data_IF_805264055920
#
_entry.id   IF_805264055920
#
_cell.length_a   1.000
_cell.length_b   1.000
_cell.length_c   1.000
_cell.angle_alpha   90.00
_cell.angle_beta   90.00
_cell.angle_gamma   90.00
#
_symmetry.space_group_name_H-M   'P 1'
#
loop_
_entity.id
_entity.type
_entity.pdbx_description
1 polymer ?
#
# COMPACT_ATOMS: atom_id res chain seq x y z
N UNK A 1 -32.59 25.26 39.72
CA UNK A 1 -32.26 23.88 39.60
C UNK A 1 -31.73 23.81 37.84
N UNK A 2 -30.08 23.68 37.95
CA UNK A 2 -29.24 23.92 36.80
C UNK A 2 -29.33 22.61 35.86
N UNK A 3 -29.79 22.54 34.69
CA UNK A 3 -29.60 21.64 33.45
C UNK A 3 -28.01 20.86 32.98
N UNK A 4 -27.71 20.18 33.49
CA UNK A 4 -26.44 19.63 32.84
C UNK A 4 -26.74 18.46 31.37
N UNK A 5 -26.84 18.96 30.13
CA UNK A 5 -26.82 18.58 29.12
C UNK A 5 -25.13 17.74 28.77
N UNK A 6 -25.00 16.37 28.44
CA UNK A 6 -23.84 15.59 28.46
C UNK A 6 -23.66 15.38 26.88
N UNK A 7 -22.59 16.11 26.40
CA UNK A 7 -22.12 16.20 24.86
C UNK A 7 -21.38 15.55 24.91
N UNK A 8 -21.61 14.16 24.22
CA UNK A 8 -20.51 13.00 23.34
C UNK A 8 -19.98 14.03 22.35
N UNK A 9 -18.54 14.19 22.71
CA UNK A 9 -17.78 14.87 21.95
C UNK A 9 -17.34 13.40 21.31
N UNK A 10 -17.73 12.45 20.04
CA UNK A 10 -16.69 10.85 19.87
C UNK A 10 -15.45 11.82 19.00
N UNK A 11 -14.25 11.48 18.83
CA UNK A 11 -13.25 11.45 18.75
C UNK A 11 -13.27 11.08 17.02
N UNK A 12 -12.64 12.31 16.11
CA UNK A 12 -12.44 12.03 15.06
C UNK A 12 -10.97 11.40 14.70
N UNK A 13 -10.53 10.12 15.28
CA UNK A 13 -8.87 10.23 15.20
C UNK A 13 -9.41 9.39 13.28
N UNK A 14 -8.16 9.81 12.59
CA UNK A 14 -7.77 9.49 11.32
C UNK A 14 -7.37 8.49 10.90
N UNK A 15 -7.25 7.16 11.06
CA UNK A 15 -6.92 5.43 11.11
C UNK A 15 -5.90 5.70 9.79
N UNK A 16 -5.71 6.20 9.35
CA UNK A 16 -4.55 5.63 8.07
C UNK A 16 -4.05 4.07 8.17
N UNK A 17 -4.63 3.30 7.68
CA UNK A 17 -4.48 1.68 7.44
C UNK A 17 -3.60 1.64 6.08
N UNK A 18 -2.53 2.11 6.84
CA UNK A 18 -1.49 1.01 5.54
C UNK A 18 -1.43 -0.26 5.81
N UNK A 19 -1.61 -0.91 4.62
CA UNK A 19 -1.69 -2.42 4.07
C UNK A 19 -0.33 -2.44 4.10
N UNK A 20 0.16 -3.81 5.20
CA UNK A 20 1.66 -3.87 5.32
C UNK A 20 1.17 -5.07 4.39
N UNK A 21 1.94 -5.27 3.26
CA UNK A 21 2.02 -6.44 2.25
C UNK A 21 3.73 -7.12 3.34
N UNK A 22 3.69 -8.12 4.29
CA UNK A 22 4.06 -9.18 4.26
C UNK A 22 4.88 -10.20 3.48
N UNK A 23 5.61 -9.33 2.76
CA UNK A 23 6.26 -10.12 1.41
C UNK A 23 8.10 -10.19 2.13
N UNK A 24 8.73 -11.45 2.42
CA UNK A 24 9.86 -11.61 2.41
C UNK A 24 10.95 -10.99 1.85
N UNK A 25 11.13 -9.66 1.91
CA UNK A 25 12.46 -8.73 1.24
C UNK A 25 13.62 -9.16 1.58
N UNK A 26 14.59 -9.95 0.78
CA UNK A 26 15.93 -9.88 1.42
C UNK A 26 16.28 -8.16 1.40
N UNK A 27 16.50 -7.66 2.30
CA UNK A 27 17.07 -6.27 2.31
C UNK A 27 17.52 -5.65 1.07
N UNK A 28 16.74 -4.75 0.51
CA UNK A 28 17.60 -3.67 -0.58
C UNK A 28 18.12 -2.58 0.72
N UNK A 29 19.05 -1.80 0.23
CA UNK A 29 19.83 -1.12 1.00
C UNK A 29 19.37 0.33 1.07
N UNK A 30 18.67 1.00 1.39
CA UNK A 30 17.56 1.82 1.92
C UNK A 30 18.70 2.90 1.30
N UNK A 31 18.39 4.19 0.90
CA UNK A 31 19.00 5.38 0.14
C UNK A 31 19.65 5.77 1.63
N UNK A 32 20.71 6.53 0.93
CA UNK A 32 21.97 6.52 2.14
C UNK A 32 21.73 7.75 3.44
N UNK A 33 22.07 7.61 4.65
CA UNK A 33 21.63 7.60 6.02
C UNK A 33 22.55 8.47 7.09
N UNK A 34 23.60 9.12 5.89
CA UNK A 34 24.94 9.60 6.95
C UNK A 34 24.25 11.30 6.39
N UNK A 35 25.02 11.90 7.34
CA UNK A 35 25.10 13.36 6.96
C UNK A 35 25.77 14.00 5.79
N UNK A 36 25.47 13.20 4.21
CA UNK A 36 25.71 14.15 3.21
C UNK A 36 24.82 15.27 3.14
N UNK A 37 25.66 16.11 2.00
CA UNK A 37 25.46 17.20 1.93
C UNK A 37 23.98 17.21 1.11
N UNK A 38 22.92 18.12 1.41
CA UNK A 38 21.96 17.70 0.44
C UNK A 38 21.72 17.29 -0.56
N UNK A 39 22.34 18.16 -1.95
CA UNK A 39 22.65 17.42 -2.79
C UNK A 39 23.07 16.17 -3.50
N UNK A 40 23.98 15.47 -2.44
CA UNK A 40 24.33 13.91 -2.56
C UNK A 40 23.34 13.24 -2.51
N UNK A 41 22.54 13.35 -1.33
CA UNK A 41 21.29 12.95 -0.91
C UNK A 41 20.14 12.72 -2.17
N UNK A 42 19.98 13.80 -2.78
CA UNK A 42 19.10 14.40 -3.89
C UNK A 42 19.41 13.47 -4.88
N UNK A 43 21.02 13.31 -5.23
CA UNK A 43 21.40 12.57 -6.49
C UNK A 43 21.37 11.40 -6.17
N UNK A 44 21.55 11.06 -5.13
CA UNK A 44 21.46 9.38 -4.53
C UNK A 44 19.99 8.81 -4.77
N UNK A 45 18.76 9.77 -4.48
CA UNK A 45 17.36 9.60 -3.99
C UNK A 45 17.28 9.53 -5.87
N UNK A 46 17.72 10.37 -7.00
CA UNK A 46 17.23 10.81 -8.16
C UNK A 46 17.67 9.62 -9.25
N UNK A 47 18.99 8.75 -8.72
CA UNK A 47 19.65 7.75 -9.13
C UNK A 47 18.45 6.29 -8.99
N UNK A 48 18.71 6.26 -7.06
CA UNK A 48 17.85 5.16 -7.13
C UNK A 48 15.95 5.02 -7.62
N UNK A 49 15.77 6.17 -7.47
CA UNK A 49 14.37 5.93 -8.62
C UNK A 49 14.69 5.90 -10.23
N UNK A 50 15.47 6.44 -10.60
CA UNK A 50 16.12 5.94 -12.19
C UNK A 50 15.99 4.48 -12.12
N UNK A 51 16.54 3.99 -11.30
CA UNK A 51 16.98 2.50 -11.51
C UNK A 51 16.05 1.52 -11.26
N UNK A 52 15.11 1.79 -10.37
CA UNK A 52 13.72 1.07 -10.03
C UNK A 52 12.95 1.64 -10.60
N UNK A 53 12.76 2.36 -11.66
CA UNK A 53 11.97 2.75 -11.82
C UNK A 53 10.74 1.70 -12.96
N UNK A 54 11.21 0.86 -13.49
CA UNK A 54 10.45 -0.29 -13.97
C UNK A 54 9.74 -1.14 -13.07
N UNK A 55 10.06 -1.22 -11.34
CA UNK A 55 9.95 -2.11 -10.61
C UNK A 55 9.01 -1.69 -9.94
N UNK A 56 8.43 -0.32 -10.05
CA UNK A 56 7.88 0.76 -9.62
C UNK A 56 6.59 0.77 -10.24
N UNK A 57 6.93 0.76 -11.70
CA UNK A 57 5.58 0.60 -12.49
C UNK A 57 5.20 -0.35 -12.91
N UNK A 58 5.76 -1.30 -12.47
CA UNK A 58 5.11 -2.85 -12.51
C UNK A 58 4.35 -2.91 -10.79
N UNK A 59 4.40 -2.28 -10.05
CA UNK A 59 4.13 -2.20 -9.01
C UNK A 59 2.52 -1.68 -9.39
N UNK A 60 2.77 -0.91 -9.74
CA UNK A 60 1.24 0.59 -9.99
C UNK A 60 0.47 -0.06 -10.78
N UNK A 61 0.99 -0.53 -11.89
CA UNK A 61 0.13 -1.09 -12.95
C UNK A 61 -0.93 -2.81 -12.07
N UNK A 62 0.19 -3.47 -11.29
CA UNK A 62 -0.79 -4.21 -10.44
C UNK A 62 -1.48 -4.67 -9.96
N UNK A 63 -1.07 -3.32 -8.70
CA UNK A 63 -2.24 -2.74 -7.91
C UNK A 63 -3.31 -2.25 -8.86
N UNK A 64 -3.34 -1.25 -10.07
CA UNK A 64 -4.50 -1.03 -10.67
C UNK A 64 -5.30 -2.26 -11.41
N UNK A 65 -4.78 -3.06 -11.72
CA UNK A 65 -4.79 -4.30 -12.35
C UNK A 65 -6.38 -5.38 -10.82
N UNK A 66 -5.34 -5.19 -9.70
CA UNK A 66 -6.34 -5.87 -8.50
C UNK A 66 -7.23 -4.50 -8.25
N UNK A 67 -7.49 -3.36 -8.36
CA UNK A 67 -8.49 -2.57 -8.05
C UNK A 67 -9.38 -2.56 -9.01
N UNK A 68 -8.62 -2.80 -9.86
CA UNK A 68 -10.34 -3.17 -10.84
C UNK A 68 -10.61 -4.03 -10.58
N UNK A 69 -10.55 -5.14 -10.52
CA UNK A 69 -11.25 -6.28 -11.00
C UNK A 69 -11.85 -6.45 -9.23
N UNK A 70 -11.34 -5.29 -8.00
CA UNK A 70 -12.03 -5.77 -7.17
C UNK A 70 -13.19 -4.56 -7.35
N UNK A 71 -13.24 -3.95 -8.15
CA UNK A 71 -14.05 -3.11 -8.42
C UNK A 71 -15.23 -3.66 -9.29
N UNK A 72 -15.32 -4.49 -10.55
CA UNK A 72 -16.10 -5.55 -10.96
C UNK A 72 -17.00 -6.54 -9.80
N UNK A 73 -15.80 -7.32 -9.12
CA UNK A 73 -16.65 -7.78 -8.21
C UNK A 73 -17.37 -7.31 -7.05
N UNK A 74 -17.17 -6.18 -6.16
CA UNK A 74 -17.82 -5.35 -5.56
C UNK A 74 -18.71 -4.93 -6.29
N UNK A 75 -19.27 -4.54 -7.85
CA UNK A 75 -20.41 -3.82 -8.50
C UNK A 75 -21.19 -5.34 -8.55
N UNK A 76 -20.71 -5.92 -8.60
CA UNK A 76 -21.75 -7.61 -8.38
C UNK A 76 -22.20 -7.95 -7.59
N UNK A 77 -21.63 -8.13 -6.49
CA UNK A 77 -21.91 -7.98 -5.06
C UNK A 77 -23.22 -7.24 -4.57
N UNK A 78 -23.09 -6.22 -5.11
CA UNK A 78 -24.03 -5.01 -5.35
C UNK A 78 -25.41 -5.57 -5.58
N UNK A 79 -25.37 -5.78 -6.35
CA UNK A 79 -26.20 -6.29 -7.42
C UNK A 79 -27.27 -7.45 -6.79
N UNK A 80 -26.47 -8.70 -6.11
CA UNK A 80 -26.64 -9.68 -5.45
C UNK A 80 -27.52 -9.20 -4.21
N UNK A 81 -26.46 -8.13 -3.42
CA UNK A 81 -27.07 -7.63 -1.86
C UNK A 81 -28.39 -7.24 -2.29
N UNK A 82 -28.36 -6.14 -3.26
CA UNK A 82 -29.70 -5.40 -3.45
C UNK A 82 -30.81 -6.18 -3.70
N UNK A 83 -30.82 -7.03 -4.53
CA UNK A 83 -31.82 -8.56 -4.66
C UNK A 83 -32.45 -9.00 -3.06
N UNK A 84 -31.08 -9.19 -2.43
CA UNK A 84 -31.34 -9.41 -0.93
C UNK A 84 -32.09 -8.75 -0.55
N UNK A 85 -31.86 -7.53 -0.15
CA UNK A 85 -31.93 -6.51 0.54
C UNK A 85 -34.29 -6.26 -0.06
N UNK A 86 -34.21 -6.18 -1.57
CA UNK A 86 -35.54 -6.11 -1.47
C UNK A 86 -36.29 -7.40 -1.24
N UNK A 87 -35.70 -8.66 -1.55
CA UNK A 87 -36.81 -9.87 -0.96
C UNK A 87 -36.72 -10.12 0.73
N UNK A 88 -36.05 -9.37 1.50
CA UNK A 88 -35.97 -9.42 3.10
C UNK A 88 -36.82 -8.06 3.05
N UNK A 89 -37.42 -7.42 2.48
CA UNK A 89 -38.03 -6.08 2.51
C UNK A 89 -39.41 -6.16 2.49
N UNK A 90 -39.68 -7.47 1.58
CA UNK A 90 -40.62 -7.75 0.93
C UNK A 90 -40.95 -9.07 2.28
N UNK A 91 -40.67 -9.69 2.72
CA UNK A 91 -40.57 -10.65 3.91
C UNK A 91 -41.30 -9.92 4.85
N UNK A 92 -40.43 -8.52 5.19
CA UNK A 92 -40.48 -7.94 6.75
C UNK A 92 -42.13 -7.21 6.52
N UNK A 93 -42.35 -6.97 5.07
CA UNK A 93 -43.97 -5.96 4.98
C UNK A 93 -45.07 -7.38 5.29
N UNK A 94 -45.15 -8.50 4.92
CA UNK A 94 -45.70 -9.90 5.11
C UNK A 94 -45.80 -10.22 6.63
N UNK A 95 -44.28 -10.32 7.14
CA UNK A 95 -44.89 -10.99 8.25
C UNK A 95 -45.13 -9.25 9.28
N UNK A 96 -44.70 -8.54 8.95
CA UNK A 96 -45.42 -7.41 9.77
C UNK A 96 -47.04 -7.49 9.69
N UNK A 97 -47.49 -7.85 8.66
CA UNK A 97 -48.88 -7.70 7.92
C UNK A 97 -49.97 -9.14 8.93
N UNK A 98 -49.07 -10.41 9.05
CA UNK A 98 -49.50 -11.51 9.31
C UNK A 98 -49.36 -11.39 11.27
N UNK A 99 -48.61 -10.51 11.84
CA UNK A 99 -48.51 -10.33 13.15
C UNK A 99 -49.30 -9.32 13.48
N UNK A 100 -49.57 -8.31 12.99
CA UNK A 100 -50.69 -7.54 13.23
C UNK A 100 -52.16 -8.23 13.11
N UNK A 101 -52.53 -9.09 12.02
CA UNK A 101 -53.86 -10.11 12.12
C UNK A 101 -53.71 -10.97 13.29
N UNK A 102 -52.62 -11.32 13.64
CA UNK A 102 -52.74 -12.86 14.40
C UNK A 102 -53.08 -11.84 15.92
N UNK A 103 -52.27 -10.55 16.39
CA UNK A 103 -52.36 -9.87 16.98
C UNK A 103 -54.05 -9.72 17.32
N UNK A 104 -54.74 -9.23 16.27
CA UNK A 104 -56.22 -8.26 16.03
C UNK A 104 -57.15 -9.69 16.68
N UNK A 105 -56.98 -11.03 15.98
CA UNK A 105 -57.50 -11.99 16.19
C UNK A 105 -57.32 -12.58 17.33
N UNK A 106 -56.14 -12.41 18.29
CA UNK A 106 -56.03 -12.74 19.54
C UNK A 106 -56.93 -11.87 20.37
N UNK A 107 -56.96 -10.35 20.04
CA UNK A 107 -57.75 -9.46 20.76
C UNK A 107 -59.20 -9.99 20.80
N UNK A 108 -59.95 -10.67 19.56
CA UNK A 108 -60.94 -10.37 19.53
C UNK A 108 -61.04 -12.06 20.59
N UNK A 109 -60.31 -12.99 20.24
CA UNK A 109 -60.79 -14.66 20.99
C UNK A 109 -61.08 -14.11 22.60
N UNK A 110 -60.15 -13.13 23.21
CA UNK A 110 -60.00 -12.46 24.22
C UNK A 110 -61.73 -11.92 24.47
N UNK A 111 -62.10 -10.67 23.77
CA UNK A 111 -63.11 -10.21 24.04
C UNK A 111 -64.10 -11.36 23.75
N UNK A 112 -64.37 -12.01 23.11
CA UNK A 112 -65.17 -13.73 23.28
C UNK A 112 -65.46 -14.38 24.36
N UNK A 113 -64.60 -14.26 24.96
CA UNK A 113 -64.25 -15.45 25.98
C UNK A 113 -64.61 -14.43 27.41
N UNK A 114 -64.62 -13.18 27.41
CA UNK A 114 -65.31 -12.13 27.88
C UNK A 114 -66.72 -12.66 28.04
N UNK A 115 -67.48 -12.42 26.86
CA UNK A 115 -68.45 -12.00 26.57
C UNK A 115 -68.76 -13.51 26.83
N UNK A 116 -68.28 -14.58 26.99
CA UNK A 116 -69.45 -16.08 27.01
C UNK A 116 -69.01 -16.32 28.73
N UNK A 117 -68.11 -15.86 29.18
CA UNK A 117 -68.33 -16.16 30.78
C UNK A 117 -69.38 -14.82 31.44
N UNK A 118 -69.57 -13.64 30.80
CA UNK A 118 -70.80 -13.02 31.47
C UNK A 118 -71.95 -13.62 31.03
N UNK A 119 -72.03 -14.21 29.91
CA UNK A 119 -73.84 -15.33 29.34
C UNK A 119 -73.53 -16.02 30.58
N UNK A 120 -72.43 -16.34 30.96
CA UNK A 120 -72.69 -18.05 31.77
C UNK A 120 -72.99 -17.49 33.26
N UNK A 121 -72.57 -16.60 33.68
CA UNK A 121 -73.24 -15.84 34.64
C UNK A 121 -74.34 -15.20 34.59
N UNK A 122 -74.86 -14.61 33.58
CA UNK A 122 -76.25 -14.49 33.12
C UNK A 122 -77.35 -15.80 33.33
N UNK A 123 -76.98 -16.71 32.54
CA UNK A 123 -78.03 -17.76 32.57
C UNK A 123 -77.76 -18.38 33.98
N UNK A 124 -76.77 -18.37 34.45
CA UNK A 124 -76.48 -19.25 35.92
C UNK A 124 -77.79 -18.54 37.36
N UNK A 125 -77.89 -16.79 36.67
CA UNK A 125 -79.00 -16.02 38.32
C UNK A 125 -79.99 -16.30 37.43
N UNK A 126 -80.34 -16.29 36.10
CA UNK A 126 -81.87 -16.05 34.98
C UNK A 126 -82.93 -17.17 36.12
N UNK A 127 -84.21 -17.26 36.39
CA UNK A 127 -85.30 -17.55 36.92
C UNK A 127 -86.67 -17.48 36.15
N UNK A 128 -87.21 -18.44 35.88
CA UNK A 128 -87.19 -20.00 35.67
C UNK A 128 -85.58 -20.30 35.24
N UNK A 129 -85.06 -21.54 36.31
CA UNK A 129 -83.58 -21.81 35.90
C UNK A 129 -83.72 -22.80 34.72
N UNK A 130 -82.93 -22.60 33.49
CA UNK A 130 -82.75 -23.35 32.35
C UNK A 130 -80.70 -24.46 32.83
N UNK A 131 -81.12 -25.67 32.74
CA UNK A 131 -80.00 -26.69 32.76
C UNK A 131 -79.46 -26.37 31.44
N UNK A 132 -80.30 -26.30 30.37
CA UNK A 132 -79.54 -26.34 28.65
C UNK A 132 -79.22 -25.15 28.82
N UNK A 133 -79.44 -23.88 29.19
CA UNK A 133 -78.77 -22.62 29.02
C UNK A 133 -77.83 -22.54 29.28
N UNK A 134 -77.56 -23.10 30.81
CA UNK A 134 -76.40 -23.07 31.15
C UNK A 134 -75.06 -24.32 30.84
N UNK A 135 -75.96 -25.45 30.46
CA UNK A 135 -74.52 -26.20 30.02
C UNK A 135 -74.12 -25.58 28.26
N UNK A 136 -75.01 -25.03 27.84
CA UNK A 136 -74.78 -23.95 25.93
C UNK A 136 -73.65 -23.08 26.78
N UNK A 137 -73.88 -22.17 27.53
CA UNK A 137 -73.17 -21.24 28.30
C UNK A 137 -71.68 -21.47 28.57
N UNK A 138 -71.92 -23.13 29.61
CA UNK A 138 -70.56 -23.88 30.30
C UNK A 138 -69.76 -23.97 28.86
N UNK A 139 -70.10 -24.89 27.42
CA UNK A 139 -69.51 -25.43 26.36
C UNK A 139 -68.90 -24.01 25.36
N UNK A 140 -69.49 -23.11 25.60
CA UNK A 140 -69.25 -21.68 24.87
C UNK A 140 -67.60 -20.62 25.53
N UNK A 141 -67.45 -20.38 26.82
CA UNK A 141 -66.72 -20.53 27.74
C UNK A 141 -65.60 -21.69 27.09
N UNK A 142 -65.74 -23.12 27.37
CA UNK A 142 -64.74 -24.01 27.09
C UNK A 142 -64.32 -23.58 25.64
N UNK A 143 -65.04 -23.49 24.76
CA UNK A 143 -64.79 -23.23 23.48
C UNK A 143 -63.46 -22.19 23.07
N UNK A 144 -64.23 -20.40 23.70
CA UNK A 144 -63.54 -19.74 23.60
C UNK A 144 -62.42 -19.65 24.39
N UNK A 145 -62.38 -20.70 25.65
CA UNK A 145 -61.05 -20.48 26.38
C UNK A 145 -59.83 -21.15 25.35
N UNK A 146 -60.26 -22.21 24.86
CA UNK A 146 -59.26 -22.67 23.39
C UNK A 146 -58.92 -22.44 22.19
N UNK A 147 -59.59 -21.22 22.06
CA UNK A 147 -59.83 -20.60 20.77
C UNK A 147 -58.58 -19.54 21.35
N UNK A 148 -58.89 -18.95 22.59
CA UNK A 148 -58.03 -17.69 22.92
C UNK A 148 -56.38 -18.88 23.11
N UNK A 149 -56.24 -19.84 23.92
CA UNK A 149 -55.02 -20.45 23.93
C UNK A 149 -54.41 -20.39 22.58
N UNK A 150 -54.98 -21.07 21.48
CA UNK A 150 -54.82 -21.05 19.97
C UNK A 150 -54.05 -19.98 19.32
N UNK A 151 -54.92 -18.75 19.35
CA UNK A 151 -54.62 -17.56 18.97
C UNK A 151 -53.19 -17.17 20.15
N UNK A 152 -53.41 -17.20 20.58
CA UNK A 152 -51.73 -16.84 21.55
C UNK A 152 -50.76 -17.30 21.07
N UNK A 153 -50.97 -18.80 20.82
CA UNK A 153 -49.52 -19.52 19.89
C UNK A 153 -49.48 -19.19 18.83
N UNK A 154 -50.45 -19.11 17.77
CA UNK A 154 -50.70 -18.07 16.26
C UNK A 154 -49.88 -16.68 16.33
N UNK A 155 -49.87 -15.66 17.16
CA UNK A 155 -49.67 -14.83 17.66
C UNK A 155 -47.90 -14.78 18.45
N UNK A 156 -47.50 -15.54 19.22
CA UNK A 156 -46.17 -16.06 18.91
C UNK A 156 -45.16 -16.12 18.42
N UNK A 157 -45.72 -17.17 17.49
CA UNK A 157 -45.49 -17.50 15.88
C UNK A 157 -44.79 -16.39 15.00
N UNK A 158 -46.20 -15.51 14.82
CA UNK A 158 -45.51 -14.20 14.14
C UNK A 158 -45.51 -12.92 14.36
N UNK A 159 -45.07 -13.27 15.99
CA UNK A 159 -43.82 -12.06 16.45
C UNK A 159 -42.64 -12.61 16.28
N UNK A 160 -42.47 -13.95 16.42
CA UNK A 160 -41.15 -14.54 16.29
C UNK A 160 -40.41 -14.41 15.19
N UNK A 161 -41.26 -14.80 13.67
CA UNK A 161 -41.28 -14.33 12.28
C UNK A 161 -40.89 -12.90 12.12
N UNK A 162 -41.64 -11.93 12.66
CA UNK A 162 -41.07 -10.66 12.46
C UNK A 162 -40.15 -10.28 13.06
N UNK A 163 -39.64 -10.53 14.05
CA UNK A 163 -38.48 -10.51 14.84
C UNK A 163 -37.29 -10.73 13.82
N UNK A 164 -37.23 -11.84 13.29
CA UNK A 164 -36.42 -12.70 12.70
C UNK A 164 -36.30 -11.89 11.22
N UNK A 165 -37.78 -11.55 10.54
CA UNK A 165 -37.69 -10.24 8.88
C UNK A 165 -36.90 -9.35 9.19
N UNK A 166 -36.98 -8.67 10.06
CA UNK A 166 -36.46 -7.29 11.11
C UNK A 166 -35.02 -7.53 11.05
N UNK A 167 -34.15 -8.39 11.24
CA UNK A 167 -33.44 -8.56 11.31
C UNK A 167 -32.31 -9.61 9.92
N UNK A 168 -33.13 -9.71 9.24
CA UNK A 168 -32.99 -9.79 7.98
C UNK A 168 -32.49 -9.23 7.11
N UNK A 169 -33.60 -8.07 6.85
CA UNK A 169 -34.10 -6.67 6.21
C UNK A 169 -32.80 -5.84 6.77
N UNK A 170 -32.37 -5.57 7.93
CA UNK A 170 -31.23 -4.93 8.79
C UNK A 170 -30.00 -5.07 8.18
N UNK A 171 -29.61 -6.49 7.99
CA UNK A 171 -28.45 -6.97 7.72
C UNK A 171 -28.54 -6.93 6.64
N UNK A 172 -29.37 -7.43 5.63
CA UNK A 172 -29.29 -6.95 3.54
C UNK A 172 -28.83 -5.60 3.47
N UNK A 173 -29.44 -4.78 4.36
CA UNK A 173 -29.35 -3.27 4.02
C UNK A 173 -28.07 -2.95 4.79
N UNK A 174 -27.32 -3.67 5.26
CA UNK A 174 -26.02 -3.31 5.89
C UNK A 174 -25.00 -3.96 4.71
N UNK A 175 -25.19 -5.39 4.37
CA UNK A 175 -24.74 -5.51 3.36
C UNK A 175 -24.98 -4.57 1.75
N UNK A 176 -25.98 -4.28 1.75
CA UNK A 176 -25.72 -3.10 0.43
C UNK A 176 -24.51 -2.02 0.66
N UNK A 177 -25.10 -1.58 1.77
CA UNK A 177 -24.12 -0.51 2.21
C UNK A 177 -22.68 -0.33 2.49
N UNK A 178 -22.13 -1.81 2.58
CA UNK A 178 -20.82 -2.05 2.51
C UNK A 178 -20.66 -2.52 1.43
N UNK A 179 -21.45 -3.07 0.23
CA UNK A 179 -20.87 -3.43 -1.03
C UNK A 179 -20.69 -2.18 -1.73
N UNK A 180 -21.49 -1.26 -1.38
CA UNK A 180 -21.49 0.38 -2.13
C UNK A 180 -20.35 0.83 -1.92
N UNK A 181 -19.94 0.91 0.03
CA UNK A 181 -18.59 1.45 -0.02
C UNK A 181 -17.59 0.76 -0.76
N UNK A 182 -17.67 -0.20 -0.45
CA UNK A 182 -16.07 -0.92 -1.20
C UNK A 182 -15.99 -0.73 -2.75
N UNK A 183 -17.26 -0.40 -3.69
CA UNK A 183 -17.33 0.13 -5.38
C UNK A 183 -16.18 1.20 -5.16
N UNK A 184 -16.99 2.12 -4.14
CA UNK A 184 -16.52 3.93 -4.10
C UNK A 184 -15.04 3.98 -3.45
N UNK A 185 -13.91 2.95 -2.33
CA UNK A 185 -12.92 2.65 -2.37
C UNK A 185 -12.33 2.73 -3.35
N UNK A 186 -12.63 1.52 -3.95
CA UNK A 186 -11.53 0.72 -5.12
C UNK A 186 -11.75 1.32 -6.33
N UNK A 187 -12.89 2.40 -6.45
CA UNK A 187 -12.78 3.54 -7.67
C UNK A 187 -11.90 4.43 -7.30
N UNK A 188 -12.21 4.82 -6.51
CA UNK A 188 -11.26 6.16 -5.85
C UNK A 188 -9.49 5.96 -5.93
N UNK A 189 -9.27 4.64 -5.47
CA UNK A 189 -7.92 3.77 -5.32
C UNK A 189 -7.62 3.69 -6.63
N UNK A 190 -7.88 2.96 -7.28
CA UNK A 190 -7.78 3.12 -9.05
C UNK A 190 -7.61 4.17 -9.71
N UNK A 191 -8.26 5.61 -9.31
CA UNK A 191 -7.68 6.55 -10.03
C UNK A 191 -6.92 7.01 -9.56
N UNK A 192 -6.80 7.32 -8.40
CA UNK A 192 -5.29 7.76 -7.44
C UNK A 192 -4.10 6.91 -8.08
N UNK A 193 -4.06 5.67 -8.24
CA UNK A 193 -2.98 4.93 -8.85
C UNK A 193 -3.00 5.01 -10.50
N UNK A 194 -3.99 5.31 -11.41
CA UNK A 194 -3.68 5.77 -12.52
C UNK A 194 -3.05 7.06 -12.82
N UNK A 195 -3.16 8.09 -12.07
CA UNK A 195 -3.15 9.73 -11.96
C UNK A 195 -0.96 9.14 -11.22
N UNK A 196 -0.39 8.14 -10.32
CA UNK A 196 0.56 8.21 -10.27
C UNK A 196 1.39 7.49 -10.82
N UNK A 197 0.59 6.39 -12.15
CA UNK A 197 1.61 5.98 -13.28
C UNK A 197 1.36 7.37 -14.28
N UNK A 198 0.97 7.89 -14.15
CA UNK A 198 0.78 9.19 -15.85
C UNK A 198 1.95 10.12 -15.20
N UNK A 199 2.09 9.84 -13.48
CA UNK A 199 2.59 11.41 -12.75
C UNK A 199 4.20 10.98 -13.06
N UNK A 200 4.34 9.17 -12.83
CA UNK A 200 5.77 9.13 -12.66
C UNK A 200 6.98 9.69 -13.99
N UNK A 201 8.12 9.85 -13.46
CA UNK A 201 8.72 10.89 -14.55
C UNK A 201 9.25 9.37 -14.70
N UNK A 202 9.90 9.35 -16.63
CA UNK A 202 10.72 8.31 -16.46
C UNK A 202 12.44 7.98 -16.12
N UNK A 203 12.56 6.70 -16.30
CA UNK A 203 14.01 6.48 -15.56
C UNK A 203 14.76 7.89 -16.03
N UNK A 204 14.91 8.00 -17.37
CA UNK A 204 15.75 8.81 -18.41
C UNK A 204 16.00 9.96 -17.71
N UNK A 205 14.51 10.60 -17.42
CA UNK A 205 14.28 12.34 -16.80
C UNK A 205 15.22 11.93 -15.73
N UNK A 206 15.16 11.10 -14.60
CA UNK A 206 15.48 11.13 -13.22
C UNK A 206 17.14 10.85 -13.35
N UNK A 207 18.06 10.01 -14.56
CA UNK A 207 18.94 10.03 -14.87
C UNK A 207 20.06 11.80 -15.10
N UNK A 208 18.82 11.91 -16.21
CA UNK A 208 19.30 13.36 -16.55
C UNK A 208 19.32 14.55 -15.44
N UNK A 209 18.57 14.48 -14.68
CA UNK A 209 18.69 15.05 -13.08
C UNK A 209 19.37 14.93 -12.32
N UNK A 210 19.88 13.62 -12.47
CA UNK A 210 20.63 13.52 -11.61
C UNK A 210 22.33 13.74 -12.14
N UNK A 211 22.42 13.75 -13.22
CA UNK A 211 23.43 14.13 -13.86
C UNK A 211 24.15 15.75 -13.76
N UNK A 212 23.07 16.33 -13.77
CA UNK A 212 23.46 18.16 -13.73
C UNK A 212 23.38 18.65 -12.64
N UNK A 213 23.69 17.66 -11.17
CA UNK A 213 24.25 17.89 -10.29
C UNK A 213 25.32 17.25 -9.75
N UNK A 214 25.80 16.76 -10.58
CA UNK A 214 26.91 15.76 -10.32
C UNK A 214 28.02 16.48 -9.33
N UNK A 215 28.65 17.33 -10.51
CA UNK A 215 29.66 18.46 -10.22
C UNK A 215 29.42 19.22 -9.52
N UNK A 216 27.96 19.56 -8.96
CA UNK A 216 27.56 20.52 -7.46
C UNK A 216 27.92 19.19 -6.18
N UNK A 217 27.63 18.03 -6.90
CA UNK A 217 27.93 16.86 -5.76
C UNK A 217 28.88 17.43 -5.15
N UNK A 218 30.07 16.48 -6.39
CA UNK A 218 31.59 17.01 -6.02
C UNK A 218 32.34 18.19 -5.26
N UNK A 219 31.89 19.41 -5.33
CA UNK A 219 31.76 20.51 -5.00
C UNK A 219 31.80 20.13 -3.35
N UNK A 220 30.49 20.22 -3.05
CA UNK A 220 29.90 20.18 -1.54
C UNK A 220 30.38 19.10 -0.71
N UNK A 221 30.82 17.90 -1.73
CA UNK A 221 31.33 16.56 -0.63
C UNK A 221 32.90 17.13 -0.56
N UNK A 222 33.16 17.25 -1.30
CA UNK A 222 34.90 17.35 -1.09
C UNK A 222 35.56 18.19 -0.39
N UNK A 223 35.00 19.23 0.30
CA UNK A 223 35.38 19.85 1.82
C UNK A 223 34.90 19.23 3.16
N UNK A 224 33.89 18.31 2.83
CA UNK A 224 33.56 18.12 4.05
C UNK A 224 33.53 16.37 3.88
N UNK A 225 34.51 15.95 3.30
CA UNK A 225 34.05 14.49 3.16
C UNK A 225 35.17 13.21 4.88
N UNK A 226 34.84 12.46 4.68
CA UNK A 226 35.32 11.79 5.83
C UNK A 226 35.28 10.39 5.32
N UNK A 227 36.27 9.62 5.67
CA UNK A 227 36.53 8.31 5.62
C UNK A 227 35.60 7.48 6.01
N UNK A 228 34.23 7.99 7.38
CA UNK A 228 33.26 7.51 7.37
C UNK A 228 32.17 7.57 6.18
N UNK A 229 31.89 7.97 5.50
CA UNK A 229 31.42 8.28 4.18
C UNK A 229 31.43 7.55 3.05
N UNK A 230 32.60 6.72 3.20
CA UNK A 230 32.55 5.42 2.09
C UNK A 230 31.93 4.09 2.79
N UNK A 231 31.97 3.32 1.60
CA UNK A 231 30.77 2.28 2.43
C UNK A 231 31.84 0.75 0.83
N UNK A 232 31.94 -0.53 1.13
CA UNK A 232 32.00 -1.46 0.56
C UNK A 232 30.95 -1.81 -0.31
N UNK A 233 30.91 -1.75 -2.02
CA UNK A 233 30.25 -2.56 -2.84
C UNK A 233 31.13 -3.87 -3.69
N UNK A 234 30.82 -5.02 -3.32
CA UNK A 234 31.55 -6.21 -3.90
C UNK A 234 32.93 -5.65 -4.04
N UNK A 235 33.24 -5.63 -2.71
CA UNK A 235 35.08 -5.77 -2.58
C UNK A 235 35.44 -4.08 -2.90
N UNK A 236 34.57 -3.29 -3.92
CA UNK A 236 35.18 -1.87 -4.19
C UNK A 236 34.37 -1.05 -2.90
N UNK A 237 35.57 -0.20 -2.25
CA UNK A 237 35.21 1.04 -1.46
C UNK A 237 34.49 2.14 -2.21
N UNK A 238 33.41 2.98 -1.95
CA UNK A 238 33.00 3.95 -2.67
C UNK A 238 32.80 4.81 -1.30
N UNK A 239 31.43 5.87 -1.83
CA UNK A 239 31.27 6.87 -1.57
C UNK A 239 29.57 6.43 -1.24
N UNK A 240 28.83 6.16 -0.05
CA UNK A 240 27.61 6.15 -0.04
C UNK A 240 26.55 6.83 -1.14
N UNK A 241 27.01 7.71 -1.41
CA UNK A 241 26.29 8.39 -2.72
C UNK A 241 25.67 8.01 -3.74
N UNK A 242 27.00 6.78 -4.05
CA UNK A 242 26.95 6.17 -5.28
C UNK A 242 26.83 4.49 -5.30
N UNK A 243 26.79 4.14 -3.80
CA UNK A 243 27.02 3.18 -3.41
C UNK A 243 25.70 1.96 -4.44
N UNK A 244 24.71 2.64 -4.71
CA UNK A 244 23.53 2.05 -5.07
C UNK A 244 23.41 1.92 -6.13
N UNK A 245 24.42 2.69 -7.00
CA UNK A 245 24.68 3.05 -8.76
C UNK A 245 25.35 2.22 -8.86
N UNK A 246 26.50 1.90 -7.92
CA UNK A 246 27.39 0.95 -8.22
C UNK A 246 27.51 -0.45 -8.35
N UNK A 247 26.52 -0.98 -7.14
CA UNK A 247 25.72 -2.22 -6.87
C UNK A 247 24.84 -2.61 -8.43
N UNK A 248 23.86 -1.39 -8.87
CA UNK A 248 23.57 -1.82 -9.64
C UNK A 248 23.97 -2.42 -10.95
N UNK A 249 24.77 -1.58 -11.48
CA UNK A 249 25.81 -1.63 -12.38
C UNK A 249 26.51 -2.88 -12.32
N UNK A 250 27.05 -3.60 -11.09
CA UNK A 250 27.94 -4.50 -10.98
C UNK A 250 26.65 -5.88 -11.47
N UNK A 251 25.32 -5.83 -10.54
CA UNK A 251 25.01 -6.66 -11.10
C UNK A 251 24.05 -6.98 -12.34
N UNK A 252 23.91 -5.98 -13.13
CA UNK A 252 23.51 -5.79 -14.54
C UNK A 252 24.19 -6.23 -15.37
N UNK A 253 25.71 -5.70 -14.95
CA UNK A 253 26.73 -5.95 -15.91
C UNK A 253 26.76 -7.81 -15.61
N UNK A 254 27.10 -8.61 -14.87
CA UNK A 254 27.49 -10.11 -14.26
C UNK A 254 25.45 -10.53 -15.12
N UNK A 255 24.93 -9.88 -14.93
CA UNK A 255 23.12 -10.76 -15.59
C UNK A 255 23.66 -10.37 -17.48
N UNK A 256 24.35 -10.21 -18.08
CA UNK A 256 24.59 -9.93 -19.08
C UNK A 256 25.75 -10.32 -19.41
N UNK A 257 26.24 -11.39 -18.60
CA UNK A 257 28.14 -11.82 -18.40
C UNK A 257 29.09 -11.42 -18.86
N UNK A 258 28.68 -10.03 -18.59
CA UNK A 258 29.75 -9.16 -18.22
C UNK A 258 30.15 -9.24 -17.14
N UNK A 259 31.40 -9.17 -16.48
CA UNK A 259 31.95 -9.90 -15.37
C UNK A 259 33.01 -7.75 -15.05
N UNK A 260 32.81 -7.19 -13.97
CA UNK A 260 33.09 -6.03 -13.63
C UNK A 260 33.63 -6.04 -11.90
N UNK A 261 34.69 -5.65 -11.86
CA UNK A 261 35.19 -5.40 -10.42
C UNK A 261 36.30 -3.88 -10.80
N UNK A 262 36.58 -3.55 -9.16
CA UNK A 262 37.78 -2.47 -9.26
C UNK A 262 38.23 -1.52 -8.45
N UNK A 263 39.02 -0.28 -8.66
CA UNK A 263 39.60 0.57 -7.28
C UNK A 263 38.91 1.53 -7.38
N UNK A 264 38.29 1.79 -5.98
CA UNK A 264 37.30 2.71 -6.11
C UNK A 264 37.72 3.99 -5.26
N UNK A 265 37.86 4.59 -3.88
CA UNK A 265 38.31 5.20 -2.76
C UNK A 265 39.75 5.09 -2.44
N UNK A 266 40.82 6.48 -2.38
CA UNK A 266 42.01 6.00 -2.13
C UNK A 266 42.19 7.44 -1.62
N UNK A 267 43.15 7.52 -0.53
CA UNK A 267 43.08 8.26 0.45
C UNK A 267 44.36 9.29 -0.11
N UNK A 268 44.66 10.65 0.28
CA UNK A 268 45.51 11.82 -0.74
C UNK A 268 46.79 11.06 -0.56
N UNK A 269 47.00 10.86 0.68
CA UNK A 269 48.16 9.96 0.57
C UNK A 269 48.89 9.18 -0.33
N UNK A 270 48.11 8.13 -0.21
CA UNK A 270 48.25 7.31 -2.00
C UNK A 270 47.99 7.99 -3.23
N UNK A 271 47.39 9.21 -3.14
CA UNK A 271 47.14 9.92 -4.57
C UNK A 271 48.83 10.70 -4.74
N UNK A 272 49.45 11.03 -3.45
CA UNK A 272 50.86 11.40 -3.36
C UNK A 272 52.04 10.40 -3.89
N UNK A 273 51.75 9.40 -3.50
CA UNK A 273 52.47 8.43 -3.61
C UNK A 273 52.32 8.11 -5.29
N UNK A 274 51.18 7.49 -5.65
CA UNK A 274 51.04 7.08 -7.23
C UNK A 274 52.11 8.24 -8.06
N UNK A 275 51.63 9.52 -7.99
CA UNK A 275 52.13 10.53 -8.35
C UNK A 275 53.81 10.22 -8.51
N UNK A 276 54.50 10.14 -7.64
CA UNK A 276 55.99 9.56 -7.21
C UNK A 276 56.09 8.47 -8.23
N UNK A 277 55.16 7.61 -7.58
CA UNK A 277 55.58 6.17 -8.41
C UNK A 277 55.36 6.11 -10.14
N UNK A 278 54.41 7.25 -10.38
CA UNK A 278 53.67 7.50 -12.79
C UNK A 278 55.17 8.89 -12.63
N UNK A 279 56.04 8.74 -12.18
CA UNK A 279 57.35 9.69 -12.26
C UNK A 279 56.77 11.28 -12.62
N UNK A 280 55.62 11.55 -12.14
CA UNK A 280 55.19 13.21 -12.83
C UNK A 280 56.47 13.71 -11.94
N UNK A 281 56.53 15.08 -12.93
CA UNK A 281 57.70 15.94 -12.84
C UNK A 281 57.38 16.87 -11.53
N UNK A 282 56.45 17.24 -11.14
CA UNK A 282 56.14 17.79 -9.56
C UNK A 282 54.79 16.91 -9.21
N UNK A 283 55.02 16.78 -7.98
CA UNK A 283 53.42 16.44 -7.05
C UNK A 283 51.79 16.93 -7.15
N UNK A 284 52.40 18.40 -7.05
CA UNK A 284 51.56 19.31 -6.78
C UNK A 284 50.71 20.34 -7.57
N UNK A 285 51.58 20.10 -9.15
CA UNK A 285 51.32 21.26 -9.42
C UNK A 285 51.25 20.70 -11.28
N UNK A 286 52.29 19.44 -11.52
CA UNK A 286 52.28 18.95 -12.81
C UNK A 286 50.85 18.66 -13.20
N UNK A 287 50.48 19.21 -14.83
CA UNK A 287 49.49 18.25 -15.14
C UNK A 287 48.96 16.56 -14.88
N UNK A 288 48.56 16.15 -14.29
CA UNK A 288 48.14 14.01 -15.32
C UNK A 288 49.00 13.91 -16.40
N UNK A 289 48.83 14.50 -17.67
CA UNK A 289 49.60 13.85 -18.62
C UNK A 289 50.65 14.18 -18.34
N UNK A 290 51.66 14.90 -17.59
CA UNK A 290 53.10 14.74 -17.85
C UNK A 290 53.77 13.51 -17.02
N UNK A 291 52.54 12.93 -16.40
CA UNK A 291 53.11 11.30 -15.57
C UNK A 291 52.97 10.29 -16.72
N UNK A 292 53.86 9.61 -16.21
CA UNK A 292 53.93 8.12 -17.10
C UNK A 292 52.94 7.33 -17.52
N UNK A 293 52.15 7.25 -16.08
CA UNK A 293 50.51 6.89 -16.17
C UNK A 293 49.65 7.53 -15.80
N UNK A 294 49.05 8.38 -15.92
CA UNK A 294 48.31 10.07 -16.12
C UNK A 294 46.98 9.58 -14.44
N UNK A 295 47.83 10.82 -13.86
CA UNK A 295 47.12 10.46 -12.34
C UNK A 295 47.10 11.88 -11.74
N UNK A 296 45.43 12.54 -11.41
CA UNK A 296 45.56 13.21 -10.68
C UNK A 296 46.26 13.97 -9.84
N UNK A 297 45.77 15.82 -9.48
CA UNK A 297 46.66 16.48 -8.63
C UNK A 297 46.38 15.97 -6.95
N UNK A 298 46.94 15.99 -6.00
CA UNK A 298 46.79 15.63 -4.92
C UNK A 298 45.09 16.87 -4.45
N UNK A 299 43.96 16.17 -3.42
CA UNK A 299 43.08 16.79 -3.52
C UNK A 299 42.34 17.48 -4.47
N UNK A 300 41.98 16.92 -5.93
CA UNK A 300 41.47 16.82 -7.16
C UNK A 300 40.83 15.52 -7.80
N UNK A 301 41.92 14.88 -6.95
CA UNK A 301 41.11 13.21 -8.12
C UNK A 301 39.13 13.04 -7.22
N UNK A 302 39.13 12.40 -8.03
CA UNK A 302 37.51 11.76 -7.42
C UNK A 302 37.13 10.87 -6.50
N UNK A 303 38.91 9.91 -7.01
CA UNK A 303 38.54 8.57 -5.76
C UNK A 303 39.32 8.88 -4.10
N UNK A 304 39.66 10.70 -4.04
CA UNK A 304 39.47 10.69 -2.93
C UNK A 304 38.41 10.90 -2.32
N UNK A 305 37.44 10.63 -2.93
CA UNK A 305 35.41 11.05 -2.53
C UNK A 305 35.29 10.12 -2.57
N UNK A 306 35.63 8.39 -3.56
CA UNK A 306 34.86 7.71 -3.62
C UNK A 306 34.11 7.63 -4.47
N UNK A 307 34.12 8.66 -5.56
CA UNK A 307 32.98 9.47 -6.63
C UNK A 307 33.39 9.02 -7.82
N UNK A 308 34.71 7.95 -7.59
CA UNK A 308 35.37 7.27 -9.11
C UNK A 308 35.28 6.02 -8.94
N UNK A 309 35.54 5.01 -10.05
CA UNK A 309 35.78 3.44 -9.82
C UNK A 309 36.86 3.56 -11.48
N UNK A 310 38.18 3.04 -10.92
CA UNK A 310 39.05 2.42 -12.03
C UNK A 310 38.19 1.04 -12.03
N UNK A 311 37.68 0.88 -13.34
CA UNK A 311 37.26 -0.76 -13.42
C UNK A 311 38.41 -1.64 -14.07
N UNK A 312 37.85 -2.53 -13.59
CA UNK A 312 38.62 -4.15 -14.37
C UNK A 312 38.08 -5.32 -14.32
N UNK A 313 37.95 -6.19 -15.10
CA UNK A 313 37.09 -7.23 -15.80
C UNK A 313 38.49 -8.38 -15.82
N UNK A 314 38.01 -9.55 -15.28
CA UNK A 314 38.68 -10.63 -14.95
C UNK A 314 40.40 -10.68 -14.53
N UNK A 315 40.27 -9.64 -13.44
CA UNK A 315 41.51 -9.28 -12.76
C UNK A 315 42.73 -7.99 -13.27
N UNK A 316 42.41 -7.76 -14.25
CA UNK A 316 42.54 -6.34 -15.50
C UNK A 316 42.29 -5.92 -15.65
N UNK A 317 43.32 -4.44 -15.30
CA UNK A 317 42.40 -3.67 -16.08
C UNK A 317 41.92 -3.84 -17.74
N UNK A 318 40.77 -2.51 -17.70
CA UNK A 318 40.26 -2.74 -19.01
C UNK A 318 40.80 -1.85 -20.04
N UNK A 319 40.75 -1.91 -21.03
CA UNK A 319 40.94 -1.48 -22.82
C UNK A 319 40.04 -1.40 -23.38
N UNK A 320 39.96 -0.10 -24.44
CA UNK A 320 38.91 0.15 -25.02
C UNK A 320 38.04 -1.25 -26.03
N UNK A 321 39.42 -2.34 -26.44
CA UNK A 321 38.61 -3.40 -27.01
C UNK A 321 38.10 -4.41 -25.66
N UNK A 322 38.26 -4.50 -24.85
CA UNK A 322 37.44 -5.59 -23.91
C UNK A 322 36.03 -5.28 -23.54
N UNK A 323 35.41 -6.46 -23.77
CA UNK A 323 34.00 -6.74 -24.20
C UNK A 323 33.22 -5.51 -22.61
N UNK A 324 34.24 -5.56 -21.04
CA UNK A 324 33.24 -4.82 -20.02
C UNK A 324 33.48 -2.98 -20.22
N UNK A 325 34.38 -2.49 -21.23
CA UNK A 325 34.89 -1.25 -21.97
C UNK A 325 33.48 -1.32 -22.79
N UNK A 326 32.82 -1.91 -23.63
CA UNK A 326 32.03 -2.06 -24.44
C UNK A 326 30.16 -1.99 -23.96
N UNK A 327 30.53 -2.61 -22.83
CA UNK A 327 29.28 -2.48 -22.08
C UNK A 327 29.10 -1.35 -21.35
N UNK A 328 30.23 -0.90 -21.16
CA UNK A 328 29.92 0.41 -20.02
C UNK A 328 29.97 1.13 -21.02
N UNK A 329 30.32 1.89 -22.45
CA UNK A 329 29.94 2.66 -22.59
C UNK A 329 28.55 2.80 -23.43
N UNK A 330 27.66 1.83 -23.18
CA UNK A 330 26.47 2.07 -23.58
C UNK A 330 25.69 1.81 -22.07
N UNK A 331 25.91 1.80 -21.08
CA UNK A 331 24.86 1.23 -20.24
C UNK A 331 25.65 2.04 -18.29
N UNK A 332 27.02 2.69 -19.00
CA UNK A 332 27.06 3.43 -17.20
C UNK A 332 26.58 4.83 -17.13
N UNK A 333 26.15 5.32 -17.99
CA UNK A 333 25.33 6.62 -18.19
C UNK A 333 24.21 6.57 -17.63
N UNK A 334 23.13 5.19 -17.44
CA UNK A 334 22.15 4.71 -16.72
C UNK A 334 22.13 4.29 -15.54
N UNK A 335 23.99 4.71 -14.79
CA UNK A 335 24.27 4.53 -13.20
C UNK A 335 24.91 5.70 -13.28
N UNK A 336 24.64 6.60 -13.32
CA UNK A 336 25.23 8.06 -13.67
C UNK A 336 26.63 8.11 -13.90
N UNK A 337 27.29 7.15 -14.43
CA UNK A 337 28.70 7.08 -14.88
C UNK A 337 29.45 7.37 -15.86
N UNK A 338 30.22 8.05 -15.99
CA UNK A 338 30.87 8.91 -16.92
C UNK A 338 32.06 8.54 -17.45
N UNK A 339 32.65 8.12 -18.37
CA UNK A 339 33.78 7.74 -18.88
C UNK A 339 35.10 9.02 -18.72
N UNK A 340 35.93 8.88 -18.26
CA UNK A 340 36.77 9.95 -18.50
C UNK A 340 37.43 9.25 -19.96
N UNK A 341 37.55 10.31 -21.12
CA UNK A 341 37.41 10.01 -22.61
C UNK A 341 39.80 9.34 -22.52
N UNK A 342 40.54 10.39 -21.59
CA UNK A 342 41.99 9.72 -21.77
C UNK A 342 42.20 8.30 -20.92
N UNK A 343 41.15 7.70 -20.17
CA UNK A 343 41.33 6.55 -19.42
C UNK A 343 40.05 5.16 -19.70
N UNK A 344 40.36 4.90 -20.03
CA UNK A 344 38.91 3.64 -20.45
C UNK A 344 38.83 2.75 -19.46
N UNK A 345 39.58 2.71 -18.00
CA UNK A 345 39.23 2.36 -17.02
C UNK A 345 38.51 2.94 -16.11
N UNK A 346 38.58 4.21 -16.24
CA UNK A 346 38.10 5.07 -15.18
C UNK A 346 36.41 5.59 -15.59
N UNK A 347 35.73 5.69 -14.46
CA UNK A 347 34.32 6.15 -14.21
C UNK A 347 33.94 6.60 -13.33
N UNK A 348 33.58 7.78 -13.39
CA UNK A 348 32.98 8.96 -12.47
C UNK A 348 31.48 9.46 -12.19
N UNK A 349 31.07 10.08 -11.51
CA UNK A 349 29.85 11.05 -11.99
C UNK A 349 30.33 11.89 -12.66
N UNK A 350 31.35 12.31 -13.18
CA UNK A 350 31.62 13.90 -13.75
C UNK A 350 32.69 13.48 -15.02
N UNK A 351 32.78 12.51 -14.90
CA UNK A 351 34.19 11.76 -15.79
C UNK A 351 35.58 12.19 -16.07
N UNK A 352 35.78 12.80 -14.68
CA UNK A 352 37.40 13.73 -14.31
C UNK A 352 36.92 14.42 -13.84
#
# INVERSE_FOLDING_TARGET
MTTRQRTLQSSAAAAIIALTAAGSAIGMPAPAQAAAPKVASTWSSLMYRSLTHDQQLAALRTSLSGQQKAVRQWAAEVTVATKAATTAQTRLTAATTAEKNARLRHAAARKALTTAQQTLRTAGKQKPRSKAAVTRATNAVTAATKAVATRKQQYRVYATALSTARTDAATATTRVTTANAKVGAYTTAAARTKQAIAALPTAAALAGQAGSLSRTVVDQVRPTFKLADTTQVYGVTVNRTIAFTVKRMIDDAKADGVQISGGGFRTKERQIELRTINGCPDVWTAPASSCRVPTAIPGRSLHELGLAIDISSGGRTISRSTPAYKWLTVHAKEYGLVNLPSEAWHWSITGG
#
